data_IF_051976723247
#
_entry.id   IF_051976723247
#
_cell.length_a   1.000
_cell.length_b   1.000
_cell.length_c   1.000
_cell.angle_alpha   90.00
_cell.angle_beta   90.00
_cell.angle_gamma   90.00
#
_symmetry.space_group_name_H-M   'P 1'
#
loop_
_entity.id
_entity.type
_entity.pdbx_description
1 polymer ?
#
# COMPACT_ATOMS: atom_id res chain seq x y z
N UNK A 1 -24.08 54.01 0.75
CA UNK A 1 -23.47 53.56 -0.74
C UNK A 1 -22.29 52.83 -0.45
N UNK A 2 -22.62 51.66 -0.97
CA UNK A 2 -21.56 50.14 -0.04
C UNK A 2 -20.70 50.11 -1.08
N UNK A 3 -19.12 49.96 -0.58
CA UNK A 3 -18.21 49.30 -0.99
C UNK A 3 -18.24 47.72 -1.07
N UNK A 4 -18.51 47.05 -1.46
CA UNK A 4 -18.43 45.69 -1.17
C UNK A 4 -17.37 44.66 -0.69
N UNK A 5 -17.39 43.97 0.53
CA UNK A 5 -16.37 43.30 0.75
C UNK A 5 -15.62 42.41 -0.39
N UNK A 6 -14.69 42.13 -0.76
CA UNK A 6 -13.88 40.98 -2.08
C UNK A 6 -13.36 40.05 -1.27
N UNK A 7 -13.92 39.24 -1.28
CA UNK A 7 -13.52 37.79 -1.35
C UNK A 7 -12.16 37.13 -0.80
N UNK A 8 -12.49 36.84 0.33
CA UNK A 8 -11.52 36.15 0.80
C UNK A 8 -12.09 34.35 0.83
N UNK A 9 -11.90 33.35 -0.47
CA UNK A 9 -12.82 32.17 -0.77
C UNK A 9 -11.56 31.78 -1.36
N UNK A 10 -10.22 31.39 -1.57
CA UNK A 10 -9.63 30.35 -2.02
C UNK A 10 -9.33 29.39 -1.12
N UNK A 11 -9.19 28.72 -0.39
CA UNK A 11 -9.58 27.59 0.23
C UNK A 11 -9.54 26.62 0.34
N UNK A 12 -9.49 25.19 0.54
CA UNK A 12 -10.27 24.08 0.85
C UNK A 12 -10.08 23.50 -0.70
N UNK A 13 -9.68 23.46 -1.39
CA UNK A 13 -9.57 22.05 -2.18
C UNK A 13 -8.54 21.05 -2.00
N UNK A 14 -7.74 20.60 -1.17
CA UNK A 14 -6.90 19.43 -1.06
C UNK A 14 -7.49 18.55 -0.41
N UNK A 15 -8.65 18.46 0.29
CA UNK A 15 -8.90 17.31 1.02
C UNK A 15 -9.80 16.51 -0.23
N UNK A 16 -9.98 16.03 -1.36
CA UNK A 16 -10.51 14.86 -2.34
C UNK A 16 -9.69 13.73 -2.64
N UNK A 17 -8.57 13.40 -2.33
CA UNK A 17 -7.71 12.70 -3.64
C UNK A 17 -7.76 11.60 -2.29
N UNK A 18 -7.38 12.17 -1.05
CA UNK A 18 -7.10 10.81 0.46
C UNK A 18 -8.06 9.84 0.39
N UNK A 19 -9.41 9.83 -0.21
CA UNK A 19 -10.56 9.24 -0.11
C UNK A 19 -10.70 7.59 -0.84
N UNK A 20 -9.92 7.80 -2.03
CA UNK A 20 -10.36 7.01 -2.90
C UNK A 20 -10.20 5.77 -2.61
N UNK A 21 -8.87 5.11 -1.94
CA UNK A 21 -8.13 4.26 -1.39
C UNK A 21 -8.67 3.73 -0.01
N UNK A 22 -8.91 4.45 0.94
CA UNK A 22 -9.41 4.15 1.86
C UNK A 22 -11.08 3.88 1.97
N UNK A 23 -11.72 4.48 1.14
CA UNK A 23 -12.81 3.57 0.71
C UNK A 23 -13.11 2.41 0.82
N UNK A 24 -11.99 1.70 -0.31
CA UNK A 24 -12.15 0.23 -0.67
C UNK A 24 -11.76 -0.02 0.34
N UNK A 25 -10.75 -0.10 0.89
CA UNK A 25 -10.30 -0.84 1.68
C UNK A 25 -11.30 -1.47 2.84
N UNK A 26 -11.65 -0.22 3.72
CA UNK A 26 -13.29 -0.11 4.54
C UNK A 26 -13.87 -0.98 3.94
N UNK A 27 -14.45 -1.10 3.02
CA UNK A 27 -15.14 -1.99 2.27
C UNK A 27 -14.82 -3.67 2.38
N UNK A 28 -13.40 -3.70 1.89
CA UNK A 28 -13.46 -5.04 2.10
C UNK A 28 -12.92 -5.68 3.21
N UNK A 29 -12.64 -4.58 4.29
CA UNK A 29 -12.58 -5.02 6.05
C UNK A 29 -14.20 -5.40 6.32
N UNK A 30 -14.74 -4.45 5.80
CA UNK A 30 -16.28 -4.81 6.14
C UNK A 30 -17.17 -6.32 5.88
N UNK A 31 -16.39 -6.64 4.51
CA UNK A 31 -17.29 -7.62 4.02
C UNK A 31 -16.24 -8.69 4.31
N UNK A 32 -15.10 -8.84 4.63
CA UNK A 32 -14.29 -9.70 5.75
C UNK A 32 -14.43 -10.24 7.38
N UNK A 33 -15.42 -8.64 7.82
CA UNK A 33 -15.63 -8.83 9.18
C UNK A 33 -14.64 -8.51 9.94
N UNK A 34 -13.28 -7.46 9.54
CA UNK A 34 -12.41 -7.06 10.10
C UNK A 34 -12.77 -5.67 10.52
N UNK A 35 -12.06 -4.94 11.62
CA UNK A 35 -11.85 -3.94 12.03
C UNK A 35 -10.93 -3.35 10.94
N UNK A 36 -11.53 -1.43 10.59
CA UNK A 36 -10.53 -0.72 10.11
C UNK A 36 -9.07 -0.37 11.13
N UNK A 37 -9.40 -0.88 11.79
CA UNK A 37 -8.10 -0.19 12.72
C UNK A 37 -7.42 -1.32 13.12
N UNK A 38 -6.45 -1.23 13.38
CA UNK A 38 -5.23 -2.58 14.35
C UNK A 38 -5.19 -2.44 15.55
N UNK A 39 -6.17 -3.27 15.83
CA UNK A 39 -6.19 -3.53 17.51
C UNK A 39 -5.57 -4.47 18.41
N UNK A 40 -4.50 -4.84 17.42
CA UNK A 40 -3.27 -5.67 18.32
C UNK A 40 -1.96 -5.47 18.11
N UNK A 41 -1.05 -5.07 19.25
CA UNK A 41 0.30 -4.77 19.67
C UNK A 41 0.83 -4.63 18.26
N UNK A 42 1.02 -5.93 17.71
CA UNK A 42 1.97 -6.82 16.78
C UNK A 42 0.59 -6.88 16.11
N UNK A 43 0.77 -6.45 14.59
CA UNK A 43 -0.05 -7.01 13.53
C UNK A 43 -0.09 -6.09 12.38
N UNK A 44 0.38 -6.90 11.22
CA UNK A 44 0.56 -6.40 10.06
C UNK A 44 -0.66 -6.47 8.89
N UNK A 45 -0.88 -5.97 8.17
CA UNK A 45 -1.81 -6.22 7.43
C UNK A 45 -1.32 -5.52 5.99
N UNK A 46 -1.39 -6.81 4.86
CA UNK A 46 -1.13 -6.18 3.31
C UNK A 46 -2.16 -6.69 2.19
N UNK A 47 -2.95 -5.69 1.94
CA UNK A 47 -3.73 -5.51 0.67
C UNK A 47 -2.86 -5.50 -0.71
N UNK A 48 -3.28 -6.15 -1.22
CA UNK A 48 -2.75 -6.51 -2.62
C UNK A 48 -4.20 -6.69 -3.45
N UNK A 49 -3.75 -5.65 -4.48
CA UNK A 49 -4.97 -5.19 -5.41
C UNK A 49 -4.94 -3.86 -5.90
N UNK A 50 -5.63 -2.76 -6.87
CA UNK A 50 -5.96 -2.08 -7.66
C UNK A 50 -5.59 -2.26 -9.17
N UNK A 51 -6.33 -1.65 -10.29
CA UNK A 51 -6.72 -1.92 -11.15
C UNK A 51 -8.33 -1.74 -12.00
N UNK A 52 -8.70 -2.64 -12.65
CA UNK A 52 -10.05 -2.87 -13.32
C UNK A 52 -10.74 -4.11 -12.92
N UNK A 53 -9.93 -5.01 -12.17
CA UNK A 53 -10.95 -6.19 -11.46
C UNK A 53 -11.24 -5.92 -10.37
N UNK A 54 -12.73 -6.87 -10.45
CA UNK A 54 -12.92 -7.17 -9.30
C UNK A 54 -12.12 -7.48 -7.68
N UNK A 55 -11.46 -8.52 -7.87
CA UNK A 55 -10.21 -9.07 -7.04
C UNK A 55 -9.59 -8.65 -6.55
N UNK A 56 -9.68 -8.49 -5.42
CA UNK A 56 -8.48 -8.06 -3.97
C UNK A 56 -7.94 -9.13 -3.04
N UNK A 57 -6.78 -8.99 -2.08
CA UNK A 57 -6.09 -9.85 -1.40
C UNK A 57 -5.75 -9.57 -0.45
N UNK A 58 -5.98 -9.86 1.00
CA UNK A 58 -5.45 -9.47 2.46
C UNK A 58 -4.42 -10.76 2.48
N UNK A 59 -2.96 -10.25 3.10
CA UNK A 59 -2.58 -10.49 4.07
C UNK A 59 -2.44 -10.24 5.32
N UNK A 60 -2.75 -11.40 6.83
CA UNK A 60 -2.45 -10.66 7.77
C UNK A 60 -1.61 -11.38 8.49
N UNK A 61 -1.27 -11.11 9.31
CA UNK A 61 -0.21 -11.36 10.23
C UNK A 61 -0.46 -11.16 12.03
N UNK A 62 -0.70 -11.50 12.70
CA UNK A 62 -1.03 -10.79 14.47
C UNK A 62 -0.59 -11.66 15.30
N UNK A 63 -0.07 -11.31 16.67
CA UNK A 63 0.28 -11.93 17.65
C UNK A 63 -1.45 -11.26 18.68
N UNK A 64 -1.68 -12.27 19.37
CA UNK A 64 -3.41 -12.27 19.96
C UNK A 64 -2.83 -11.94 21.15
N UNK A 65 -3.70 -12.19 22.16
CA UNK A 65 -3.86 -11.57 23.46
C UNK A 65 -3.04 -12.41 24.39
N UNK A 66 -3.26 -13.62 24.02
CA UNK A 66 -2.55 -15.21 24.45
C UNK A 66 -0.96 -14.98 24.19
N UNK A 67 -0.86 -13.96 23.46
CA UNK A 67 0.72 -13.91 23.07
C UNK A 67 1.08 -15.13 21.40
N UNK A 68 -0.11 -15.89 21.02
CA UNK A 68 0.16 -16.72 20.05
C UNK A 68 -0.09 -15.70 18.67
N UNK A 69 1.04 -16.27 17.66
CA UNK A 69 1.01 -15.96 16.36
C UNK A 69 0.19 -16.22 15.42
N UNK A 70 -0.35 -15.73 14.68
CA UNK A 70 -1.42 -16.44 13.52
C UNK A 70 -1.20 -15.36 12.17
N UNK A 71 -1.04 -16.32 11.10
CA UNK A 71 -0.95 -15.42 9.93
C UNK A 71 -2.44 -15.93 8.84
N UNK A 72 -2.97 -15.36 8.30
CA UNK A 72 -3.91 -15.59 7.26
C UNK A 72 -3.96 -15.03 6.03
N UNK A 73 -4.45 -15.52 4.92
CA UNK A 73 -4.41 -14.61 3.83
C UNK A 73 -6.27 -14.72 3.16
N UNK A 74 -6.55 -13.85 2.96
CA UNK A 74 -7.92 -13.66 2.49
C UNK A 74 -8.06 -13.14 0.71
N UNK A 75 -8.72 -13.64 0.18
CA UNK A 75 -9.54 -13.47 -1.20
C UNK A 75 -10.29 -12.71 -1.08
N UNK A 76 -10.40 -11.58 -1.86
CA UNK A 76 -11.70 -11.09 -1.72
C UNK A 76 -12.11 -10.52 -3.31
N UNK A 77 -13.68 -11.35 -3.54
CA UNK A 77 -14.11 -10.94 -5.04
C UNK A 77 -15.38 -10.02 -4.82
N UNK A 78 -14.97 -8.51 -5.52
CA UNK A 78 -15.93 -7.51 -4.90
C UNK A 78 -17.37 -7.43 -5.94
N UNK A 79 -18.59 -7.61 -5.25
CA UNK A 79 -19.56 -8.21 -5.94
C UNK A 79 -19.85 -7.08 -7.67
N UNK A 80 -20.07 -7.64 -8.84
CA UNK A 80 -20.28 -6.92 -10.65
C UNK A 80 -22.04 -7.21 -10.63
N UNK A 81 -21.91 -6.38 -10.92
CA UNK A 81 -23.41 -6.27 -11.76
C UNK A 81 -24.11 -7.43 -12.37
N UNK A 82 -24.99 -8.47 -12.24
CA UNK A 82 -25.22 -9.83 -12.19
C UNK A 82 -24.81 -10.85 -11.76
N UNK A 83 -23.96 -10.88 -10.49
CA UNK A 83 -23.58 -11.91 -9.82
C UNK A 83 -23.99 -11.77 -8.44
N UNK A 84 -25.09 -12.91 -7.85
CA UNK A 84 -25.97 -12.74 -6.47
C UNK A 84 -24.93 -12.75 -5.15
N UNK A 85 -23.88 -12.76 -4.95
CA UNK A 85 -23.24 -13.04 -3.70
C UNK A 85 -21.88 -12.56 -3.96
N UNK A 86 -21.25 -11.96 -2.62
CA UNK A 86 -19.98 -11.55 -2.62
C UNK A 86 -19.51 -12.73 -1.98
N UNK A 87 -18.30 -13.21 -3.02
CA UNK A 87 -17.12 -14.47 -2.35
C UNK A 87 -16.23 -13.74 -1.74
N UNK A 88 -16.16 -14.64 -0.46
CA UNK A 88 -14.69 -14.39 0.01
C UNK A 88 -14.28 -15.50 0.47
N UNK A 89 -12.62 -16.05 0.32
CA UNK A 89 -11.75 -16.47 0.98
C UNK A 89 -11.03 -16.96 1.59
N UNK A 90 -10.76 -17.98 2.78
CA UNK A 90 -10.03 -17.70 3.83
C UNK A 90 -9.04 -18.78 4.10
N UNK A 91 -7.75 -18.60 4.28
CA UNK A 91 -6.67 -19.37 4.43
C UNK A 91 -6.35 -19.41 5.74
N UNK A 92 -5.59 -19.98 6.69
CA UNK A 92 -4.83 -19.80 7.42
C UNK A 92 -3.74 -20.35 7.01
N UNK A 93 -2.51 -19.43 7.34
CA UNK A 93 -0.82 -19.95 6.32
C UNK A 93 -0.08 -20.58 7.99
N UNK A 94 0.19 -21.61 6.99
CA UNK A 94 1.29 -22.34 8.08
C UNK A 94 2.85 -21.29 7.05
N UNK A 95 3.83 -21.44 8.57
CA UNK A 95 5.20 -21.26 8.22
C UNK A 95 6.13 -22.10 8.44
N UNK A 96 7.54 -22.74 7.32
CA UNK A 96 8.31 -23.16 7.86
C UNK A 96 9.11 -22.86 9.06
N UNK A 97 9.15 -21.76 8.99
CA UNK A 97 10.15 -20.96 10.05
C UNK A 97 8.92 -20.76 11.43
N UNK A 98 10.27 -20.58 12.86
CA UNK A 98 8.86 -19.68 14.03
C UNK A 98 8.60 -18.20 13.26
N UNK A 99 7.01 -17.64 13.35
CA UNK A 99 6.03 -16.94 13.77
C UNK A 99 7.24 -15.91 14.30
N UNK A 100 7.17 -15.92 15.15
CA UNK A 100 8.46 -14.66 15.76
C UNK A 100 9.67 -14.32 15.18
N UNK A 101 10.30 -15.15 14.41
CA UNK A 101 11.41 -15.05 13.20
C UNK A 101 10.72 -14.02 12.01
N UNK A 102 9.30 -14.92 11.76
CA UNK A 102 9.42 -14.21 10.45
C UNK A 102 8.51 -12.31 10.60
N UNK A 103 8.04 -12.58 11.97
CA UNK A 103 7.73 -10.88 12.38
C UNK A 103 9.11 -10.13 12.24
N UNK A 104 10.01 -10.69 13.21
CA UNK A 104 11.22 -9.91 12.84
C UNK A 104 11.60 -9.83 11.90
N UNK A 105 11.80 -10.71 10.95
CA UNK A 105 12.16 -10.53 9.49
C UNK A 105 11.33 -9.69 8.63
N UNK A 106 9.70 -9.16 8.96
CA UNK A 106 9.25 -7.98 8.84
C UNK A 106 9.85 -6.65 9.14
N UNK A 107 9.91 -6.93 10.43
CA UNK A 107 10.31 -5.59 10.90
C UNK A 107 11.44 -5.19 10.30
N UNK A 108 12.82 -5.83 9.80
CA UNK A 108 13.80 -5.54 9.40
C UNK A 108 13.94 -4.84 7.62
N UNK A 109 12.29 -5.41 7.12
CA UNK A 109 12.55 -4.69 5.98
C UNK A 109 12.18 -2.83 6.31
N UNK A 110 12.11 -2.31 7.45
CA UNK A 110 11.70 -1.57 8.20
C UNK A 110 10.35 -0.81 7.30
N UNK A 111 9.21 -1.37 7.24
CA UNK A 111 7.78 -1.06 6.36
C UNK A 111 7.18 -0.35 7.43
N UNK A 112 7.33 -0.35 8.95
CA UNK A 112 7.04 0.52 10.09
C UNK A 112 7.77 2.44 9.86
N UNK A 113 8.49 2.04 9.01
CA UNK A 113 9.19 3.45 8.89
C UNK A 113 8.74 4.28 7.13
N UNK A 114 8.57 3.09 6.70
CA UNK A 114 9.03 3.80 5.28
C UNK A 114 7.61 4.78 4.67
N UNK A 115 8.52 6.11 3.66
CA UNK A 115 6.88 7.01 3.35
C UNK A 115 6.46 6.24 2.35
N UNK A 116 5.22 7.05 1.78
CA UNK A 116 4.59 6.55 0.95
C UNK A 116 5.22 7.03 -0.16
N UNK A 117 5.10 6.02 -1.78
CA UNK A 117 5.92 6.38 -2.98
C UNK A 117 5.38 7.32 -3.47
N UNK A 118 4.35 7.84 -3.61
CA UNK A 118 4.13 9.24 -3.64
C UNK A 118 5.60 10.40 -3.18
N UNK A 119 5.79 10.13 -1.82
CA UNK A 119 6.69 11.16 -1.40
C UNK A 119 7.79 10.90 -2.32
N UNK A 120 8.45 9.52 -2.28
CA UNK A 120 9.71 9.40 -3.11
C UNK A 120 9.95 9.69 -4.57
N UNK A 121 8.51 10.02 -5.29
CA UNK A 121 8.63 10.16 -6.45
C UNK A 121 9.75 10.84 -6.96
N UNK A 122 10.22 11.73 -6.32
CA UNK A 122 11.72 12.27 -6.67
C UNK A 122 12.79 11.75 -7.13
N UNK A 123 12.73 10.66 -6.55
CA UNK A 123 13.96 9.57 -6.52
C UNK A 123 14.03 8.55 -7.48
N UNK A 124 12.55 8.85 -8.21
CA UNK A 124 12.25 7.49 -9.46
C UNK A 124 12.19 8.77 -11.07
N UNK A 125 13.28 9.30 -11.28
CA UNK A 125 13.30 10.15 -12.07
C UNK A 125 14.32 10.10 -12.49
N UNK A 126 14.68 10.91 -13.98
CA UNK A 126 15.70 10.17 -14.60
C UNK A 126 16.19 11.98 -14.76
N UNK A 127 17.36 12.73 -14.37
CA UNK A 127 17.58 13.97 -13.99
C UNK A 127 17.92 14.51 -15.65
N UNK A 128 16.79 15.26 -16.10
CA UNK A 128 17.49 16.08 -17.46
C UNK A 128 18.46 17.25 -17.07
N UNK A 129 18.20 18.19 -18.14
CA UNK A 129 18.88 19.22 -18.35
C UNK A 129 18.12 20.47 -17.99
N UNK A 130 18.38 21.36 -17.53
CA UNK A 130 17.75 23.02 -17.66
C UNK A 130 17.69 23.28 -19.41
N UNK A 131 16.79 23.69 -19.95
CA UNK A 131 16.52 23.72 -21.86
C UNK A 131 15.26 25.08 -21.52
N UNK A 132 15.68 25.60 -22.97
CA UNK A 132 14.70 26.86 -23.02
C UNK A 132 13.79 26.46 -24.28
N UNK A 133 12.77 26.48 -23.08
CA UNK A 133 11.26 26.11 -24.03
C UNK A 133 10.13 27.12 -23.84
N UNK A 134 10.04 27.46 -24.91
CA UNK A 134 9.31 28.69 -25.24
C UNK A 134 9.15 29.97 -24.88
N UNK A 135 11.14 30.16 -24.28
CA UNK A 135 11.34 31.31 -24.01
C UNK A 135 11.73 31.55 -22.88
N UNK A 136 11.35 30.43 -21.94
CA UNK A 136 11.86 30.35 -20.12
C UNK A 136 12.68 29.10 -20.29
N UNK A 137 13.89 29.59 -19.36
CA UNK A 137 14.56 28.01 -18.70
C UNK A 137 13.72 26.79 -17.83
N UNK A 138 13.17 26.15 -18.53
CA UNK A 138 12.60 24.71 -17.93
C UNK A 138 13.56 23.48 -17.05
N UNK A 139 13.41 23.03 -16.18
CA UNK A 139 14.11 21.74 -15.64
C UNK A 139 13.40 20.72 -16.63
N UNK A 140 14.03 19.66 -16.98
CA UNK A 140 13.47 18.85 -17.70
C UNK A 140 13.55 17.10 -17.33
N UNK A 141 12.51 16.68 -16.38
CA UNK A 141 12.78 15.44 -16.01
C UNK A 141 12.12 14.09 -16.82
N UNK A 142 12.54 12.79 -16.85
CA UNK A 142 11.88 12.16 -17.35
C UNK A 142 11.16 10.96 -16.18
N UNK A 143 10.24 9.91 -16.10
CA UNK A 143 9.65 9.47 -15.17
C UNK A 143 9.25 8.18 -15.68
N UNK A 144 9.16 7.27 -15.69
CA UNK A 144 8.23 6.12 -16.58
C UNK A 144 6.96 6.25 -15.24
N UNK A 145 5.99 6.20 -16.12
CA UNK A 145 4.89 5.82 -15.30
C UNK A 145 4.18 4.40 -15.88
N UNK A 146 3.66 3.59 -14.78
CA UNK A 146 3.49 2.25 -15.29
C UNK A 146 1.90 1.79 -14.97
N UNK A 147 1.09 1.70 -15.94
CA UNK A 147 -0.43 1.79 -15.84
C UNK A 147 -1.00 0.37 -15.69
N UNK A 148 -0.24 -0.93 -15.63
CA UNK A 148 -0.49 -1.84 -15.30
C UNK A 148 0.32 -2.84 -14.50
N UNK A 149 -0.33 -3.36 -13.74
CA UNK A 149 0.27 -3.72 -12.51
C UNK A 149 -0.43 -4.30 -11.10
N UNK A 150 0.26 -4.36 -10.05
CA UNK A 150 -0.49 -4.83 -8.51
C UNK A 150 0.08 -3.64 -7.88
N UNK A 151 -0.74 -3.09 -6.45
CA UNK A 151 -0.80 -2.11 -5.97
C UNK A 151 -0.93 -2.57 -4.62
N UNK A 152 -0.19 -2.00 -4.17
CA UNK A 152 0.10 -2.58 -2.49
C UNK A 152 -0.32 -1.63 -1.38
N UNK A 153 -0.96 -1.81 -0.36
CA UNK A 153 -1.24 -0.97 1.06
C UNK A 153 -0.52 -2.09 2.29
N UNK A 154 0.35 -1.71 3.09
CA UNK A 154 0.79 -2.38 4.11
C UNK A 154 0.30 -1.47 5.27
N UNK A 155 -0.37 -1.97 6.41
CA UNK A 155 -0.93 -0.92 7.69
C UNK A 155 -0.03 -2.11 8.39
N UNK A 156 0.95 -1.39 9.11
CA UNK A 156 1.88 -2.62 10.85
C UNK A 156 1.03 -1.60 11.79
N UNK A 157 1.38 -2.37 13.16
CA UNK A 157 1.31 -1.54 14.22
C UNK A 157 2.41 -2.94 14.73
N UNK A 158 3.70 -2.08 15.25
CA UNK A 158 4.24 -2.58 16.15
C UNK A 158 5.16 -1.69 17.02
N UNK A 159 5.01 -2.19 18.29
CA UNK A 159 5.30 -1.12 19.73
C UNK A 159 4.48 -0.06 20.33
N UNK A 160 3.12 -0.32 19.83
CA UNK A 160 2.24 0.46 19.83
C UNK A 160 2.08 2.06 19.03
N UNK A 161 3.49 1.51 17.93
CA UNK A 161 3.29 2.63 16.90
C UNK A 161 2.65 2.11 15.40
N UNK A 162 1.19 2.76 14.98
CA UNK A 162 1.03 2.60 13.76
C UNK A 162 2.09 3.21 12.66
N UNK A 163 1.44 2.67 11.04
CA UNK A 163 2.11 3.49 10.24
C UNK A 163 1.34 2.36 9.27
N UNK A 164 1.30 3.09 8.23
CA UNK A 164 0.40 3.10 6.63
C UNK A 164 1.61 3.49 5.68
N UNK A 165 1.75 2.68 4.64
CA UNK A 165 2.41 2.81 3.48
C UNK A 165 1.73 2.10 2.19
N UNK A 166 1.76 2.75 0.97
CA UNK A 166 1.22 3.10 -0.29
C UNK A 166 2.18 2.32 -1.36
N UNK A 167 2.28 1.53 -2.04
CA UNK A 167 3.28 1.21 -3.24
C UNK A 167 2.60 0.53 -4.37
N UNK A 168 2.15 1.51 -5.60
CA UNK A 168 1.75 1.13 -6.91
C UNK A 168 2.88 0.35 -7.79
N UNK A 169 2.66 -0.96 -7.94
CA UNK A 169 3.50 -1.75 -8.89
C UNK A 169 4.76 -1.41 -8.59
N UNK A 170 5.01 -2.19 -7.23
CA UNK A 170 6.55 -1.85 -6.56
C UNK A 170 7.98 -2.31 -7.46
N UNK A 171 7.27 -3.77 -7.47
CA UNK A 171 8.02 -5.00 -8.33
C UNK A 171 8.81 -4.39 -9.76
N UNK A 172 7.47 -3.73 -10.34
CA UNK A 172 8.23 -3.22 -11.77
C UNK A 172 8.90 -1.88 -11.45
N UNK A 173 8.97 -1.07 -10.63
CA UNK A 173 9.74 0.07 -10.32
C UNK A 173 10.82 -0.39 -10.05
N UNK A 174 11.22 -1.39 -8.98
CA UNK A 174 12.42 -1.77 -8.50
C UNK A 174 13.25 -1.93 -10.30
N UNK A 175 12.88 -2.56 -11.07
CA UNK A 175 13.58 -3.03 -12.61
C UNK A 175 14.18 -1.87 -13.14
N UNK A 176 13.71 -0.36 -12.74
CA UNK A 176 13.72 0.68 -13.12
C UNK A 176 14.39 1.80 -12.39
N UNK A 177 14.61 1.54 -11.13
CA UNK A 177 14.57 2.60 -9.75
C UNK A 177 15.53 1.33 -9.03
N UNK A 178 16.81 0.45 -9.37
CA UNK A 178 17.20 -0.50 -8.55
C UNK A 178 17.28 -0.08 -6.99
N UNK A 179 18.19 1.47 -7.57
CA UNK A 179 18.94 2.32 -6.18
C UNK A 179 18.26 2.61 -5.10
N UNK A 180 16.87 2.59 -5.21
CA UNK A 180 15.78 3.30 -3.97
C UNK A 180 15.55 2.31 -3.32
N UNK A 181 16.36 2.88 -2.19
CA UNK A 181 16.07 1.98 -0.87
C UNK A 181 15.08 1.16 -0.10
N UNK A 182 13.90 2.66 -0.32
CA UNK A 182 12.34 2.35 -0.59
C UNK A 182 11.56 1.09 -1.38
N UNK A 183 11.83 1.08 -2.34
CA UNK A 183 11.34 0.54 -3.46
C UNK A 183 12.22 -0.87 -2.79
N UNK A 184 13.40 -1.15 -2.69
CA UNK A 184 14.34 -2.25 -2.08
C UNK A 184 13.73 -3.00 -1.04
N UNK A 185 13.39 -2.23 0.07
CA UNK A 185 12.44 -2.54 0.94
C UNK A 185 11.66 -3.02 1.19
N UNK A 186 10.55 -2.38 0.44
CA UNK A 186 9.36 -2.42 0.56
C UNK A 186 8.70 -3.92 -0.63
N UNK A 187 9.90 -3.88 -1.51
CA UNK A 187 9.78 -5.56 -2.28
C UNK A 187 10.32 -6.69 -1.37
N UNK A 188 11.11 -6.50 -0.48
CA UNK A 188 11.76 -7.53 0.09
C UNK A 188 10.62 -7.95 1.42
N UNK A 189 10.05 -7.13 1.76
CA UNK A 189 8.85 -7.69 2.59
C UNK A 189 7.94 -8.16 1.52
N UNK A 190 7.65 -7.89 0.56
CA UNK A 190 6.92 -8.82 -0.38
C UNK A 190 7.19 -10.03 -1.06
N UNK A 191 8.55 -10.35 -1.12
CA UNK A 191 9.33 -11.66 -1.48
C UNK A 191 9.18 -12.24 0.24
N UNK A 192 9.86 -12.03 0.72
CA UNK A 192 9.47 -12.41 2.43
C UNK A 192 8.25 -13.09 2.30
N UNK A 193 7.24 -12.35 2.20
CA UNK A 193 5.95 -13.46 2.76
C UNK A 193 5.58 -14.13 1.08
N UNK A 194 5.69 -13.75 -0.05
CA UNK A 194 5.50 -14.49 -1.29
C UNK A 194 6.58 -16.14 -0.58
N UNK A 195 7.26 -16.30 -0.39
CA UNK A 195 8.05 -17.24 -0.15
C UNK A 195 7.90 -17.94 0.99
N UNK A 196 7.85 -17.29 1.99
CA UNK A 196 7.70 -17.72 3.38
C UNK A 196 6.10 -18.16 3.43
N UNK A 197 5.11 -18.08 2.95
CA UNK A 197 3.33 -18.32 3.04
C UNK A 197 3.05 -19.11 1.72
N UNK A 198 3.77 -18.81 0.47
CA UNK A 198 3.57 -19.61 -0.51
C UNK A 198 2.71 -18.92 -1.87
N UNK A 199 2.28 -17.42 -0.91
CA UNK A 199 0.80 -16.63 -1.56
C UNK A 199 1.56 -15.36 -2.35
N UNK A 200 0.75 -15.16 -3.44
CA UNK A 200 1.14 -14.46 -4.54
C UNK A 200 2.20 -14.81 -5.70
N UNK A 201 2.19 -16.14 -5.56
CA UNK A 201 3.02 -16.41 -6.32
C UNK A 201 2.44 -16.74 -7.71
N UNK A 202 2.94 -16.14 -8.86
CA UNK A 202 2.53 -16.55 -10.40
C UNK A 202 3.10 -17.74 -10.81
#
# INVERSE_FOLDING_TARGET
MCIIMKNIQILIIFLFSIGIYAQNISRINTDLKLSDSLTLDSEIRIYAGGGITNYSSLFRMYKDKSGKWTAKFYQHYAKVSGQTQLRTEKQTLKSENAMEYVWNSILRTNVQYLPNMSEIKYKMRERGNVELIDGEYQLMWKAKEIMDGIGYKAQIKADKKFHEVDFGNPESYLKYYPDVDELIYFNELLDLIKNEFGIWKK
#
